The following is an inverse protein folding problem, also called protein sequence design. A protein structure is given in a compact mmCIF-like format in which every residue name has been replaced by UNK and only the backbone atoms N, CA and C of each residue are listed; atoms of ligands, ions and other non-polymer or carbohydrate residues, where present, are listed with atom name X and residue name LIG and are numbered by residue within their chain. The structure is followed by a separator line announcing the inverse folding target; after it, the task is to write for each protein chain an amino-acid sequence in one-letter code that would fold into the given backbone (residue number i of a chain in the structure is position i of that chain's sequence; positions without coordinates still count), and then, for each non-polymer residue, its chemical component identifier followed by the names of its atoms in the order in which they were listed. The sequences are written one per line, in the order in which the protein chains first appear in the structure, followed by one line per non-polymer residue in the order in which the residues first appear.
data_IF_076907739066
#
_entry.id   IF_076907739066
#
_cell.length_a   1.000
_cell.length_b   1.000
_cell.length_c   1.000
_cell.angle_alpha   90.00
_cell.angle_beta   90.00
_cell.angle_gamma   90.00
#
_symmetry.space_group_name_H-M   'P 1'
#
loop_
_entity.id
_entity.type
_entity.pdbx_description
1 polymer ?
#
# COMPACT_ATOMS: atom_id res chain seq x y z
N UNK A 1 3.74 -25.82 9.63
CA UNK A 1 3.18 -25.61 8.50
C UNK A 1 1.17 -24.70 8.31
N UNK A 2 1.22 -24.07 9.07
CA UNK A 2 0.20 -23.53 9.02
C UNK A 2 -0.34 -22.31 9.49
N UNK A 3 0.61 -21.18 9.89
CA UNK A 3 0.63 -20.00 10.22
C UNK A 3 0.76 -18.94 9.08
N UNK A 4 1.24 -19.86 7.76
CA UNK A 4 1.43 -18.86 6.57
C UNK A 4 0.62 -18.60 5.97
N UNK A 5 -0.76 -18.99 5.91
CA UNK A 5 -2.18 -19.16 4.91
C UNK A 5 -3.25 -18.44 5.94
N UNK A 6 -3.29 -18.28 7.19
CA UNK A 6 -4.62 -17.02 7.78
C UNK A 6 -4.04 -15.53 7.33
N UNK A 7 -2.64 -15.27 7.44
CA UNK A 7 -1.94 -13.65 7.05
C UNK A 7 -2.22 -13.98 5.47
N UNK A 8 -2.01 -14.57 4.62
CA UNK A 8 -2.12 -14.38 3.10
C UNK A 8 -4.19 -13.83 3.07
N UNK A 9 -4.19 -14.19 4.05
CA UNK A 9 -5.99 -13.91 3.24
C UNK A 9 -6.48 -12.45 4.16
N UNK A 10 -5.99 -12.30 5.19
CA UNK A 10 -6.44 -11.31 5.85
C UNK A 10 -5.93 -9.83 5.68
N UNK A 11 -4.63 -9.85 4.86
CA UNK A 11 -4.09 -8.89 4.03
C UNK A 11 -4.97 -8.38 2.84
N UNK A 12 -5.45 -9.16 2.46
CA UNK A 12 -6.59 -8.99 1.42
C UNK A 12 -8.09 -8.49 1.90
N UNK A 13 -8.11 -8.03 2.96
CA UNK A 13 -9.44 -7.77 3.28
C UNK A 13 -10.34 -7.07 2.92
N UNK A 14 -9.38 -5.60 3.27
CA UNK A 14 -9.95 -4.23 2.90
C UNK A 14 -9.34 -3.81 1.35
N UNK A 15 -10.48 -3.00 0.41
CA UNK A 15 -9.92 -2.44 -0.65
C UNK A 15 -9.31 -1.38 -0.25
N UNK A 16 -8.46 -1.22 -1.37
CA UNK A 16 -7.04 -0.84 -1.38
C UNK A 16 -7.17 0.93 -1.28
N UNK A 17 -8.83 1.30 -1.89
CA UNK A 17 -9.21 2.19 -1.50
C UNK A 17 -10.03 3.04 -0.32
N UNK A 18 -10.01 2.42 0.69
CA UNK A 18 -10.32 2.34 2.02
C UNK A 18 -9.42 2.11 2.68
N UNK A 19 -8.37 2.14 2.67
CA UNK A 19 -7.20 1.81 3.35
C UNK A 19 -6.67 3.57 3.61
N UNK A 20 -6.24 3.90 4.88
CA UNK A 20 -5.84 4.66 5.57
C UNK A 20 -4.03 5.35 5.05
N UNK A 21 -3.22 6.24 4.70
CA UNK A 21 -1.96 6.21 4.33
C UNK A 21 -1.29 4.89 5.35
N UNK A 22 -1.22 5.28 6.28
CA UNK A 22 -0.61 4.35 7.47
C UNK A 22 -0.44 2.87 6.95
N UNK A 23 -1.87 2.55 7.10
CA UNK A 23 -2.22 1.15 6.74
C UNK A 23 -1.96 0.55 5.28
N UNK A 24 -1.76 1.73 4.54
CA UNK A 24 -1.22 1.02 2.90
C UNK A 24 0.27 0.96 3.04
N UNK A 25 0.84 1.92 3.77
CA UNK A 25 1.99 1.75 3.61
C UNK A 25 2.73 0.69 4.41
N UNK A 26 2.48 0.23 5.53
CA UNK A 26 2.44 -1.14 6.50
C UNK A 26 1.86 -2.57 5.53
N UNK A 27 1.15 -1.98 4.81
CA UNK A 27 0.74 -3.00 3.74
C UNK A 27 1.43 -3.33 2.77
N UNK A 28 2.33 -2.81 2.12
CA UNK A 28 2.99 -2.37 0.80
C UNK A 28 4.66 -3.10 1.51
N UNK A 29 5.15 -2.66 3.16
CA UNK A 29 6.04 -2.73 3.12
C UNK A 29 5.83 -4.19 3.05
N UNK A 30 5.42 -5.08 4.29
CA UNK A 30 4.98 -6.43 4.57
C UNK A 30 4.56 -7.27 2.63
N UNK A 31 4.13 -6.74 1.80
CA UNK A 31 3.78 -7.16 0.92
C UNK A 31 5.74 -7.50 -0.12
N UNK A 32 5.97 -6.28 0.30
CA UNK A 32 7.44 -6.39 -0.74
C UNK A 32 8.61 -7.55 -0.10
N UNK A 33 7.98 -7.28 1.78
CA UNK A 33 9.09 -8.54 2.51
C UNK A 33 8.60 -9.74 2.12
N UNK A 34 7.28 -10.11 2.07
CA UNK A 34 6.78 -11.59 1.00
C UNK A 34 7.40 -11.94 0.01
N UNK A 35 7.33 -10.80 -0.86
CA UNK A 35 8.39 -10.84 -2.11
C UNK A 35 9.73 -11.13 -2.26
N UNK A 36 10.28 -10.33 -1.41
CA UNK A 36 11.63 -10.67 -1.54
C UNK A 36 12.19 -12.25 -0.64
N UNK A 37 11.43 -12.52 0.01
CA UNK A 37 11.42 -13.81 1.03
C UNK A 37 11.54 -15.14 -0.20
N UNK A 38 11.22 -14.95 -1.29
CA UNK A 38 11.18 -16.13 -2.56
C UNK A 38 10.41 -16.96 -2.11
N UNK A 39 9.64 -17.34 -1.15
CA UNK A 39 8.50 -18.29 -0.46
C UNK A 39 7.31 -18.27 -1.66
N UNK A 40 7.01 -17.61 -2.37
CA UNK A 40 5.68 -17.81 -3.29
C UNK A 40 5.89 -18.28 -4.48
N UNK A 41 4.68 -19.06 -4.80
CA UNK A 41 4.51 -19.36 -6.61
C UNK A 41 4.41 -18.70 -7.29
N UNK A 42 4.18 -18.62 -7.96
CA UNK A 42 4.26 -17.91 -9.58
C UNK A 42 2.59 -16.84 -9.88
N UNK A 43 1.68 -17.99 -9.26
CA UNK A 43 0.32 -16.97 -9.37
C UNK A 43 0.25 -16.08 -7.89
N UNK A 44 0.69 -16.81 -6.71
CA UNK A 44 1.23 -15.33 -5.85
C UNK A 44 1.32 -14.52 -5.99
N UNK A 45 3.33 -14.72 -6.61
CA UNK A 45 3.58 -13.67 -7.01
C UNK A 45 3.51 -12.65 -7.71
N UNK A 46 2.45 -12.63 -8.93
CA UNK A 46 1.83 -12.52 -9.64
C UNK A 46 0.69 -11.29 -8.81
N UNK A 47 0.01 -12.07 -7.63
CA UNK A 47 -1.23 -11.20 -6.93
C UNK A 47 -0.31 -10.41 -6.18
N UNK A 48 0.51 -10.95 -5.44
CA UNK A 48 1.58 -9.94 -4.69
C UNK A 48 1.74 -8.57 -5.52
N UNK A 49 2.45 -8.58 -6.40
CA UNK A 49 2.57 -7.65 -6.83
C UNK A 49 1.45 -6.86 -7.70
N UNK A 50 0.39 -7.16 -7.80
CA UNK A 50 -1.07 -6.26 -8.44
C UNK A 50 -1.00 -5.67 -7.35
N UNK A 51 -1.49 -5.81 -5.77
CA UNK A 51 -1.40 -5.82 -4.92
C UNK A 51 -0.40 -4.56 -4.51
N UNK A 52 0.73 -4.93 -4.63
CA UNK A 52 1.77 -3.93 -4.29
C UNK A 52 1.47 -2.90 -4.87
N UNK A 53 1.18 -3.27 -6.19
CA UNK A 53 1.29 -1.25 -7.13
C UNK A 53 -0.17 -0.45 -7.04
N UNK A 54 -1.10 -1.37 -6.42
CA UNK A 54 -2.05 -0.66 -5.91
C UNK A 54 -2.02 0.11 -4.77
N UNK A 55 -1.25 -0.40 -3.81
CA UNK A 55 -0.54 0.13 -2.73
C UNK A 55 0.32 1.44 -2.52
N UNK A 56 0.81 1.41 -3.80
CA UNK A 56 1.60 2.32 -4.26
C UNK A 56 1.36 3.63 -4.76
N UNK A 57 0.41 3.42 -4.99
CA UNK A 57 -0.61 4.56 -6.07
C UNK A 57 -1.44 4.91 -4.65
N UNK A 58 -1.74 4.00 -3.95
CA UNK A 58 -3.11 4.90 -3.21
C UNK A 58 -2.00 5.61 -2.22
N UNK A 59 -0.53 5.71 -1.33
CA UNK A 59 0.26 6.09 -1.03
C UNK A 59 0.80 7.15 -1.88
N UNK A 60 1.08 7.06 -2.96
CA UNK A 60 1.06 8.43 -3.68
C UNK A 60 -0.05 9.44 -4.03
N UNK A 61 -1.23 8.75 -3.81
CA UNK A 61 -2.35 9.72 -3.81
C UNK A 61 -2.66 10.75 -2.70
N UNK A 62 -2.03 10.52 -1.76
CA UNK A 62 -2.23 10.99 -0.14
C UNK A 62 -1.49 11.51 -0.25
N UNK A 63 -0.26 11.23 -0.80
CA UNK A 63 0.93 12.05 -0.55
C UNK A 63 1.22 13.82 -1.16
N UNK A 64 0.63 13.06 -2.73
CA UNK A 64 -0.16 14.39 -3.51
C UNK A 64 -0.68 15.18 -3.27
N UNK A 65 -2.17 14.54 -2.60
CA UNK A 65 -3.11 15.30 -1.52
C UNK A 65 -2.65 16.33 -0.55
N UNK A 66 -1.68 16.17 0.11
CA UNK A 66 -0.92 16.67 1.28
C UNK A 66 -0.33 17.48 0.51
N UNK A 67 0.64 17.02 -0.38
CA UNK A 67 1.51 18.58 -1.14
C UNK A 67 0.82 19.51 -1.55
N UNK A 68 -0.42 19.26 -2.39
CA UNK A 68 -1.45 20.12 -3.05
C UNK A 68 -2.20 21.14 -2.23
N UNK A 69 -2.33 20.64 -1.08
CA UNK A 69 -3.02 21.14 0.53
C UNK A 69 -1.90 22.41 0.99
N UNK A 70 -1.20 21.81 1.19
CA UNK A 70 0.44 22.74 1.75
C UNK A 70 1.13 23.86 0.56
N UNK A 71 0.77 23.40 -0.41
CA UNK A 71 0.98 24.94 -1.59
C UNK A 71 -0.15 25.71 -1.83
N UNK A 72 -1.44 25.36 -1.52
CA UNK A 72 -2.67 26.09 -1.23
C UNK A 72 -2.25 27.16 0.11
N UNK A 73 -2.32 26.64 1.24
CA UNK A 73 -1.83 27.22 2.08
C UNK A 73 -1.31 28.38 2.01
N UNK A 74 0.16 27.70 1.61
CA UNK A 74 0.99 28.85 1.42
C UNK A 74 1.24 30.10 0.37
N UNK A 75 0.29 30.04 -0.62
CA UNK A 75 -0.12 31.14 -1.92
C UNK A 75 -1.46 31.57 -1.14
N UNK A 76 -2.18 31.51 -0.10
CA UNK A 76 -2.90 32.06 0.78
C UNK A 76 -2.30 33.57 1.97
N UNK A 77 -0.91 32.41 2.09
CA UNK A 77 -0.29 33.20 3.41
C UNK A 77 0.35 34.42 2.41
N UNK A 78 0.34 34.27 1.46
CA UNK A 78 1.81 35.58 0.89
C UNK A 78 0.43 36.55 -0.19
N UNK A 79 -1.25 36.06 0.07
CA UNK A 79 -1.74 37.11 -0.32
C UNK A 79 -1.65 38.52 0.95
#
# INVERSE_FOLDING_TARGET
MSKDIEFTTSLNAIPVDQLTYEQAREELLQTVSRMESGATNLEESIALWERGEKLAQRCEAWLDGAQAKLDAARKDAAQ
#
